data_IF_593441100446
#
_entry.id   IF_593441100446
#
_cell.length_a   1.000
_cell.length_b   1.000
_cell.length_c   1.000
_cell.angle_alpha   90.00
_cell.angle_beta   90.00
_cell.angle_gamma   90.00
#
_symmetry.space_group_name_H-M   'P 1'
#
loop_
_entity.id
_entity.type
_entity.pdbx_description
1 polymer ?
#
# COMPACT_ATOMS: atom_id res chain seq x y z
N UNK A 1 0.44 -14.66 -0.51
CA UNK A 1 -0.66 -15.04 0.60
C UNK A 1 -1.96 -13.96 0.22
N UNK A 2 -1.94 -12.61 -0.60
CA UNK A 2 -3.01 -11.43 -0.91
C UNK A 2 -3.46 -11.93 -2.32
N UNK A 3 -2.62 -12.27 -3.28
CA UNK A 3 -2.74 -12.88 -4.77
C UNK A 3 -3.69 -13.80 -4.51
N UNK A 4 -3.95 -14.67 -3.24
CA UNK A 4 -5.24 -15.80 -3.42
C UNK A 4 -6.31 -15.36 -3.54
N UNK A 5 -6.93 -13.81 -3.20
CA UNK A 5 -8.23 -13.22 -3.46
C UNK A 5 -8.14 -13.12 -4.84
N UNK A 6 -7.15 -12.97 -6.00
CA UNK A 6 -7.46 -13.08 -6.92
C UNK A 6 -7.74 -14.15 -7.87
N UNK A 7 -7.10 -14.92 -7.10
CA UNK A 7 -7.01 -16.79 -7.25
C UNK A 7 -8.57 -17.44 -7.41
N UNK A 8 -9.41 -17.16 -6.55
CA UNK A 8 -10.60 -17.21 -6.06
C UNK A 8 -11.59 -17.86 -7.28
N UNK A 9 -12.44 -18.82 -7.33
CA UNK A 9 -13.47 -18.95 -8.30
C UNK A 9 -14.88 -18.41 -8.08
N UNK A 10 -14.55 -17.37 -8.03
CA UNK A 10 -15.54 -15.90 -8.47
C UNK A 10 -15.80 -15.49 -9.28
N UNK A 11 -17.35 -15.09 -9.44
CA UNK A 11 -17.64 -14.46 -11.31
C UNK A 11 -17.17 -12.71 -11.31
N UNK A 12 -16.97 -12.53 -9.99
CA UNK A 12 -16.71 -10.60 -9.64
C UNK A 12 -15.22 -10.80 -8.93
N UNK A 13 -14.40 -11.82 -9.60
CA UNK A 13 -12.95 -11.32 -8.86
C UNK A 13 -12.23 -10.52 -9.65
N UNK A 14 -11.56 -9.26 -8.56
CA UNK A 14 -11.23 -8.17 -9.65
C UNK A 14 -9.66 -8.97 -9.85
N UNK A 15 -9.34 -8.24 -11.37
CA UNK A 15 -8.10 -8.42 -11.93
C UNK A 15 -6.74 -8.30 -11.44
N UNK A 16 -6.61 -7.34 -10.72
CA UNK A 16 -5.76 -6.81 -9.60
C UNK A 16 -6.53 -5.71 -8.32
N UNK A 17 -5.71 -5.84 -7.25
CA UNK A 17 -5.77 -5.28 -5.80
C UNK A 17 -4.94 -3.91 -6.41
N UNK A 18 -4.92 -2.67 -6.36
CA UNK A 18 -4.62 -1.02 -6.36
C UNK A 18 -4.53 -1.00 -4.92
N UNK A 19 -3.47 -0.36 -4.66
CA UNK A 19 -2.87 -0.09 -3.51
C UNK A 19 -2.07 1.10 -3.44
N UNK A 20 -2.75 2.84 -2.74
CA UNK A 20 -2.06 4.06 -3.82
C UNK A 20 -2.12 4.81 -1.97
N UNK A 21 -0.57 4.90 -1.85
CA UNK A 21 -0.64 5.57 -0.34
C UNK A 21 -0.98 6.66 -0.29
N UNK A 22 -0.44 8.09 0.94
CA UNK A 22 -0.38 9.11 0.82
C UNK A 22 -1.90 10.14 -0.05
N UNK A 23 -1.17 11.09 -0.15
CA UNK A 23 -2.09 12.07 -0.74
C UNK A 23 -3.00 11.89 -1.89
N UNK A 24 -2.23 10.93 -2.29
CA UNK A 24 -2.92 10.38 -3.97
C UNK A 24 -4.16 9.25 -4.04
N UNK A 25 -4.01 8.89 -2.96
CA UNK A 25 -5.35 8.29 -2.14
C UNK A 25 -6.38 8.88 -0.93
N UNK A 26 -5.69 10.06 -0.84
CA UNK A 26 -6.48 11.06 0.19
C UNK A 26 -5.89 10.47 1.40
N UNK A 27 -5.24 9.55 2.01
CA UNK A 27 -4.58 9.23 3.15
C UNK A 27 -5.55 7.82 3.61
N UNK A 28 -5.36 7.04 2.58
CA UNK A 28 -6.69 5.84 2.31
C UNK A 28 -5.85 4.66 3.63
N UNK A 29 -6.72 4.62 4.51
CA UNK A 29 -5.61 3.70 5.15
C UNK A 29 -6.18 2.33 5.41
N UNK A 30 -7.19 1.51 4.47
CA UNK A 30 -7.03 1.00 3.96
C UNK A 30 -6.09 0.27 2.84
N UNK A 31 -5.34 1.01 1.95
CA UNK A 31 -4.05 1.30 1.27
C UNK A 31 -3.27 0.82 2.35
N UNK A 32 -2.99 2.00 3.33
CA UNK A 32 -1.70 1.92 4.51
C UNK A 32 -1.64 1.01 4.94
N UNK A 33 -2.68 -0.12 5.57
CA UNK A 33 -2.68 -1.12 6.01
C UNK A 33 -2.25 -2.29 5.36
N UNK A 34 -2.83 -2.23 3.83
CA UNK A 34 -2.36 -3.18 2.80
C UNK A 34 -0.89 -2.91 3.12
N UNK A 35 -0.43 -1.99 2.96
CA UNK A 35 0.63 -1.98 2.14
C UNK A 35 2.08 -2.38 3.71
N UNK A 36 1.52 -1.56 4.86
CA UNK A 36 2.20 -2.43 6.18
C UNK A 36 1.90 -4.05 6.22
N UNK A 37 1.04 -5.01 5.89
CA UNK A 37 1.29 -5.79 5.86
C UNK A 37 1.97 -6.52 4.64
N UNK A 38 1.96 -5.68 3.75
CA UNK A 38 3.10 -6.46 2.65
C UNK A 38 4.80 -6.04 3.11
N UNK A 39 4.54 -4.97 3.60
CA UNK A 39 6.12 -4.63 4.16
C UNK A 39 6.65 -4.30 5.75
N UNK A 40 6.08 -5.45 6.25
CA UNK A 40 6.19 -5.91 7.54
C UNK A 40 6.19 -4.20 8.70
N UNK A 41 4.91 -3.17 8.23
CA UNK A 41 5.10 -2.51 9.23
C UNK A 41 5.66 -0.98 8.66
N UNK A 42 6.11 -1.02 7.76
CA UNK A 42 7.18 -0.36 7.39
C UNK A 42 6.45 1.11 7.40
N UNK A 43 5.08 1.30 7.15
CA UNK A 43 4.84 2.66 7.45
C UNK A 43 3.76 3.47 8.65
N UNK A 44 4.07 2.37 9.50
CA UNK A 44 3.54 2.06 11.23
C UNK A 44 4.57 2.70 11.84
N UNK A 45 5.42 3.73 11.44
CA UNK A 45 6.45 3.75 12.39
C UNK A 45 6.34 5.40 13.12
N UNK A 46 6.09 5.41 14.21
CA UNK A 46 5.72 6.79 15.03
C UNK A 46 7.08 8.00 14.26
N UNK A 47 6.25 9.10 14.22
CA UNK A 47 6.93 10.30 13.72
C UNK A 47 8.01 10.74 13.94
N UNK A 48 8.54 10.06 15.35
CA UNK A 48 9.81 10.13 15.55
C UNK A 48 10.89 9.14 15.17
N UNK A 49 10.71 7.88 13.98
CA UNK A 49 11.17 7.40 12.82
C UNK A 49 11.88 7.79 11.71
N UNK A 50 10.33 8.50 10.80
CA UNK A 50 10.58 9.64 10.10
C UNK A 50 11.40 10.19 9.85
N UNK A 51 11.91 11.48 11.20
CA UNK A 51 12.76 12.40 11.54
C UNK A 51 14.27 12.16 11.70
N UNK A 52 14.37 10.58 11.20
CA UNK A 52 15.86 9.96 11.28
C UNK A 52 16.00 9.93 9.80
N UNK A 53 15.34 9.79 8.78
CA UNK A 53 14.97 9.47 7.53
C UNK A 53 15.52 11.20 6.51
N UNK A 54 15.21 12.03 7.37
CA UNK A 54 15.90 13.32 6.87
C UNK A 54 13.96 13.95 5.84
N UNK A 55 13.18 12.84 5.33
CA UNK A 55 12.11 13.18 4.07
C UNK A 55 11.12 13.05 4.98
N UNK A 56 10.15 13.97 4.37
CA UNK A 56 9.13 14.20 4.79
C UNK A 56 7.99 12.69 4.49
N UNK A 57 6.65 12.66 5.37
CA UNK A 57 5.68 11.59 5.15
C UNK A 57 5.58 11.01 3.67
N UNK A 58 4.81 12.57 2.92
CA UNK A 58 4.69 13.12 1.77
C UNK A 58 5.97 11.95 0.58
N UNK A 59 7.05 12.49 0.61
CA UNK A 59 8.09 11.56 0.23
C UNK A 59 7.64 10.11 -0.27
N UNK A 60 7.75 9.59 1.48
CA UNK A 60 7.90 8.23 1.74
C UNK A 60 6.49 7.93 1.06
N UNK A 61 5.35 8.21 1.35
CA UNK A 61 4.22 8.09 0.96
C UNK A 61 3.82 7.86 -0.61
N UNK A 62 4.59 8.38 -0.98
CA UNK A 62 4.78 8.57 -2.71
C UNK A 62 4.96 6.82 -3.82
N UNK A 63 3.85 6.13 -3.28
CA UNK A 63 3.82 4.56 -3.83
C UNK A 63 2.73 3.95 -4.20
N UNK A 64 2.96 3.77 -5.24
CA UNK A 64 1.64 3.00 -5.67
C UNK A 64 1.94 1.43 -6.02
N UNK A 65 1.12 0.53 -5.15
CA UNK A 65 1.38 -0.92 -5.91
C UNK A 65 -0.05 -1.30 -6.48
N UNK A 66 0.08 -2.19 -7.52
CA UNK A 66 -0.86 -3.00 -8.20
C UNK A 66 -0.32 -4.69 -7.98
N UNK A 67 -1.21 -5.10 -7.19
CA UNK A 67 -0.81 -6.65 -7.25
C UNK A 67 -2.21 -7.59 -7.98
N UNK A 68 -1.45 -8.24 -9.24
CA UNK A 68 -2.15 -9.32 -10.03
C UNK A 68 -2.10 -10.35 -9.56
N UNK A 69 -3.00 -11.49 -10.22
CA UNK A 69 -2.37 -12.87 -9.48
C UNK A 69 -1.48 -13.51 -10.24
N UNK A 70 -0.62 -12.98 -11.26
CA UNK A 70 0.53 -13.35 -11.06
C UNK A 70 1.97 -12.52 -11.43
N UNK A 71 2.04 -11.32 -10.71
CA UNK A 71 2.79 -10.36 -11.44
C UNK A 71 1.98 -9.09 -10.00
N UNK A 72 3.39 -8.02 -9.37
CA UNK A 72 3.16 -7.10 -8.56
C UNK A 72 3.73 -6.28 -9.74
N UNK A 73 2.87 -4.81 -9.56
CA UNK A 73 3.54 -3.66 -10.23
C UNK A 73 3.95 -2.49 -9.32
N UNK A 74 5.07 -1.86 -9.28
CA UNK A 74 5.50 -0.51 -8.15
C UNK A 74 6.03 0.53 -8.55
N UNK A 75 5.26 1.37 -8.58
CA UNK A 75 5.74 2.68 -8.80
C UNK A 75 6.05 3.14 -7.32
N UNK A 76 6.77 3.86 -7.72
CA UNK A 76 7.68 4.68 -6.39
C UNK A 76 9.01 5.83 -6.75
N UNK A 77 8.93 6.93 -5.78
CA UNK A 77 10.18 7.73 -6.09
C UNK A 77 11.29 7.22 -5.75
N UNK A 78 12.33 7.62 -6.55
CA UNK A 78 13.64 7.36 -6.01
C UNK A 78 14.73 7.25 -4.56
N UNK A 79 14.07 8.25 -4.00
CA UNK A 79 14.30 8.44 -2.71
C UNK A 79 13.46 6.35 -1.97
N UNK A 80 12.15 6.42 -2.22
CA UNK A 80 11.25 5.33 -1.83
C UNK A 80 11.78 3.30 -2.17
N UNK A 81 12.69 3.69 -3.79
CA UNK A 81 13.50 2.44 -4.13
C UNK A 81 14.02 1.88 -3.18
N UNK A 82 15.41 2.48 -2.93
CA UNK A 82 16.18 2.26 -1.78
C UNK A 82 15.40 1.74 -0.35
N UNK A 83 14.48 2.36 0.05
CA UNK A 83 13.64 1.83 1.62
C UNK A 83 12.66 0.42 1.01
N UNK A 84 12.33 0.44 -0.02
CA UNK A 84 11.39 -0.77 -0.90
C UNK A 84 12.01 -1.80 -1.16
N UNK A 85 13.12 -1.49 -1.70
CA UNK A 85 13.97 -2.62 -2.34
C UNK A 85 14.16 -3.87 -1.86
N UNK A 86 14.71 -3.98 -0.03
CA UNK A 86 15.08 -5.09 0.59
C UNK A 86 13.62 -5.57 0.99
N UNK A 87 12.58 -5.08 0.84
CA UNK A 87 11.39 -6.00 0.96
C UNK A 87 10.69 -6.65 -0.09
N UNK A 88 10.82 -5.84 -1.51
CA UNK A 88 10.24 -6.34 -2.16
C UNK A 88 11.21 -6.61 -3.23
N UNK A 89 12.11 -7.18 -3.41
CA UNK A 89 13.11 -7.73 -4.01
C UNK A 89 13.14 -8.98 -4.72
N UNK A 90 12.44 -9.82 -3.61
CA UNK A 90 11.90 -11.12 -3.41
C UNK A 90 10.93 -11.37 -4.34
N UNK A 91 10.21 -10.57 -4.68
CA UNK A 91 8.47 -10.57 -4.86
C UNK A 91 8.79 -11.26 -6.72
N UNK A 92 7.65 -12.31 -7.20
CA UNK A 92 8.11 -12.80 -8.27
C UNK A 92 7.30 -12.01 -9.41
N UNK A 93 7.81 -11.94 -10.31
CA UNK A 93 6.97 -11.06 -11.34
C UNK A 93 6.90 -9.69 -11.01
N UNK A 94 7.99 -8.97 -10.35
CA UNK A 94 8.35 -7.47 -10.05
C UNK A 94 8.59 -7.05 -11.27
N UNK A 95 7.76 -5.54 -11.37
CA UNK A 95 7.77 -4.97 -12.40
C UNK A 95 7.92 -3.31 -11.44
N UNK A 96 8.79 -3.10 -11.52
CA UNK A 96 9.26 -1.51 -10.92
C UNK A 96 9.07 -0.40 -11.78
N UNK A 97 8.26 0.85 -11.53
CA UNK A 97 8.23 1.78 -12.25
C UNK A 97 8.78 3.10 -11.08
N UNK A 98 10.36 3.60 -11.39
CA UNK A 98 10.87 4.40 -10.93
C UNK A 98 11.67 5.21 -11.81
N UNK A 99 11.56 6.12 -11.89
CA UNK A 99 12.88 7.61 -12.28
C UNK A 99 14.45 7.17 -11.81
N UNK A 100 15.35 7.92 -12.72
CA UNK A 100 16.76 8.04 -12.05
C UNK A 100 16.61 9.24 -11.32
N UNK A 101 17.06 9.41 -10.45
CA UNK A 101 17.67 10.25 -9.23
C UNK A 101 17.83 11.71 -10.45
N UNK A 102 18.30 12.03 -11.24
CA UNK A 102 18.99 13.16 -12.12
C UNK A 102 17.28 12.99 -12.86
N UNK A 103 16.62 12.34 -13.49
CA UNK A 103 15.68 12.61 -13.69
C UNK A 103 14.53 13.29 -13.14
N UNK A 104 14.38 12.69 -12.31
CA UNK A 104 13.31 13.00 -10.73
C UNK A 104 13.24 14.78 -10.59
N UNK A 105 14.88 15.21 -10.91
CA UNK A 105 15.10 17.14 -10.68
C UNK A 105 13.63 17.45 -11.24
N UNK A 106 13.23 17.01 -12.56
CA UNK A 106 12.23 17.64 -13.19
C UNK A 106 10.99 17.32 -12.45
N UNK A 107 10.05 18.34 -11.69
CA UNK A 107 9.23 18.03 -11.19
C UNK A 107 7.60 17.60 -12.05
N UNK A 108 7.91 18.31 -13.05
CA UNK A 108 6.66 17.87 -14.29
C UNK A 108 7.01 16.65 -14.55
N UNK A 109 8.29 16.19 -15.02
CA UNK A 109 8.40 15.06 -15.76
C UNK A 109 7.86 13.81 -14.88
N UNK A 110 8.41 14.26 -13.40
CA UNK A 110 8.15 13.05 -12.60
C UNK A 110 6.66 13.08 -12.10
N UNK A 111 6.01 13.62 -12.15
CA UNK A 111 4.50 13.90 -12.01
C UNK A 111 3.85 12.72 -13.32
N UNK A 112 3.96 13.63 -14.77
CA UNK A 112 3.90 13.07 -15.54
C UNK A 112 3.89 11.10 -15.97
N UNK A 113 5.59 11.24 -15.45
CA UNK A 113 5.52 9.63 -15.45
C UNK A 113 4.93 8.58 -14.25
N UNK A 114 4.74 9.16 -12.92
CA UNK A 114 3.92 8.97 -12.26
C UNK A 114 2.23 8.49 -12.95
N UNK A 115 1.77 9.84 -13.57
CA UNK A 115 0.38 9.07 -13.84
C UNK A 115 0.94 8.36 -15.01
N UNK A 116 1.46 8.10 -16.20
CA UNK A 116 1.76 7.03 -17.05
C UNK A 116 2.60 5.90 -16.89
N UNK A 117 2.96 5.75 -15.43
CA UNK A 117 3.02 4.63 -14.60
C UNK A 117 2.07 4.08 -14.30
N UNK A 118 1.11 4.55 -13.68
CA UNK A 118 -0.34 4.29 -13.44
C UNK A 118 -1.48 3.67 -14.29
N UNK A 119 -1.16 4.60 -15.38
CA UNK A 119 -2.12 4.17 -16.53
C UNK A 119 -1.67 2.76 -17.28
N UNK A 120 -0.38 2.38 -16.79
CA UNK A 120 0.83 1.20 -17.61
C UNK A 120 -0.01 0.41 -16.66
N UNK A 121 0.46 0.47 -15.39
CA UNK A 121 -0.44 -0.79 -14.35
C UNK A 121 -1.45 -0.87 -14.52
N UNK A 122 -2.67 -0.52 -14.87
CA UNK A 122 -4.09 -0.98 -14.94
C UNK A 122 -4.57 -0.82 -16.43
N UNK A 123 -4.04 -0.99 -16.93
CA UNK A 123 -4.38 -0.91 -18.67
C UNK A 123 -4.69 -2.40 -18.81
N UNK A 124 -4.70 -3.63 -18.30
CA UNK A 124 -4.70 -4.88 -18.49
C UNK A 124 -5.76 -5.66 -17.63
N UNK A 125 -6.90 -4.24 -17.22
CA UNK A 125 -7.48 -5.10 -15.60
C UNK A 125 -8.88 -4.25 -16.38
N UNK A 126 -9.84 -4.99 -15.85
CA UNK A 126 -11.30 -4.39 -16.21
C UNK A 126 -11.68 -4.10 -14.73
N UNK A 127 -11.93 -4.89 -14.13
CA UNK A 127 -12.12 -4.85 -12.58
C UNK A 127 -11.17 -4.88 -11.66
N UNK A 128 -10.95 -3.87 -10.73
CA UNK A 128 -9.98 -3.04 -9.67
C UNK A 128 -10.55 -3.01 -8.12
N UNK A 129 -9.71 -4.58 -7.60
CA UNK A 129 -10.27 -4.47 -6.47
C UNK A 129 -9.14 -3.03 -5.32
N UNK A 130 -9.98 -2.63 -4.07
CA UNK A 130 -9.98 -1.16 -3.24
C UNK A 130 -9.37 -1.74 -2.27
N UNK A 131 -8.72 -1.75 -1.33
CA UNK A 131 -8.69 -1.73 0.08
C UNK A 131 -9.21 -0.44 0.86
N UNK A 132 -10.83 -0.12 0.75
CA UNK A 132 -11.36 0.55 0.62
C UNK A 132 -11.27 1.16 2.35
N UNK A 133 -11.69 -0.05 3.55
CA UNK A 133 -11.60 0.07 4.75
C UNK A 133 -10.52 -0.55 5.35
N UNK A 134 -9.95 0.20 6.42
CA UNK A 134 -8.88 -0.50 7.41
C UNK A 134 -9.84 -1.48 8.42
N UNK A 135 -8.81 -2.26 8.99
CA UNK A 135 -9.49 -3.22 9.61
C UNK A 135 -10.26 -2.32 11.08
N UNK A 136 -11.77 -2.96 11.66
CA UNK A 136 -12.17 -2.23 12.70
C UNK A 136 -12.55 -0.60 12.64
N UNK A 137 -12.67 -0.23 11.26
CA UNK A 137 -13.05 0.86 10.66
C UNK A 137 -13.75 0.45 9.29
N UNK A 138 -14.92 0.10 9.22
CA UNK A 138 -16.25 -0.34 7.92
C UNK A 138 -16.45 0.87 7.08
N UNK A 139 -16.09 0.97 6.52
CA UNK A 139 -16.74 2.08 5.78
C UNK A 139 -17.79 1.86 4.15
N UNK A 140 -18.98 2.17 4.12
CA UNK A 140 -19.46 2.17 2.55
C UNK A 140 -18.83 2.28 1.87
N UNK A 141 -18.25 1.14 0.81
CA UNK A 141 -18.44 1.32 -0.21
C UNK A 141 -18.71 2.28 -1.48
N UNK A 142 -17.96 3.61 -1.52
CA UNK A 142 -18.50 4.54 -2.67
C UNK A 142 -17.25 4.71 -3.55
N UNK A 143 -18.19 4.29 -4.93
CA UNK A 143 -16.64 4.19 -6.14
C UNK A 143 -16.58 5.80 -6.27
N UNK A 144 -17.60 7.08 -6.44
CA UNK A 144 -17.02 8.10 -6.24
C UNK A 144 -16.07 8.58 -5.36
N UNK A 145 -16.14 8.21 -4.41
CA UNK A 145 -14.92 8.73 -3.48
C UNK A 145 -13.95 8.25 -4.36
N UNK A 146 -13.68 7.16 -4.62
CA UNK A 146 -12.35 6.58 -5.31
C UNK A 146 -11.70 8.03 -6.65
N UNK A 147 -13.10 7.79 -7.02
CA UNK A 147 -12.90 9.02 -8.23
C UNK A 147 -12.16 10.17 -7.88
N UNK A 148 -12.65 10.60 -7.03
CA UNK A 148 -11.95 11.87 -6.46
C UNK A 148 -10.12 12.10 -5.76
N UNK A 149 -10.08 10.74 -6.04
CA UNK A 149 -8.57 10.77 -5.62
C UNK A 149 -7.54 11.29 -6.37
N UNK A 150 -6.91 12.25 -6.11
CA UNK A 150 -5.71 13.26 -7.26
C UNK A 150 -5.09 11.69 -7.99
N UNK A 151 -4.40 10.97 -8.19
CA UNK A 151 -3.86 9.86 -9.06
C UNK A 151 -5.18 9.50 -9.77
N UNK A 152 -6.22 8.93 -9.37
CA UNK A 152 -7.24 8.77 -10.04
C UNK A 152 -7.81 9.46 -11.21
N UNK A 153 -7.81 10.86 -10.61
CA UNK A 153 -8.38 12.06 -11.57
C UNK A 153 -7.56 12.21 -12.56
N UNK A 154 -6.32 12.57 -12.43
CA UNK A 154 -4.89 12.28 -13.00
C UNK A 154 -5.24 11.68 -14.25
N UNK A 155 -5.71 10.13 -14.24
CA UNK A 155 -5.96 8.91 -15.11
C UNK A 155 -6.75 10.07 -16.32
N UNK A 156 -7.55 10.65 -16.16
CA UNK A 156 -8.73 11.71 -16.79
C UNK A 156 -7.77 12.31 -18.02
N UNK A 157 -6.50 12.97 -17.45
CA UNK A 157 -5.80 13.97 -18.34
C UNK A 157 -5.64 13.48 -20.00
N UNK A 158 -6.03 14.45 -21.10
CA UNK A 158 -5.78 14.46 -22.13
C UNK A 158 -4.15 14.14 -22.48
N UNK A 159 -3.55 12.92 -23.08
CA UNK A 159 -2.29 13.15 -23.73
C UNK A 159 -1.44 12.46 -22.98
N UNK A 160 -1.69 11.91 -21.86
CA UNK A 160 -0.83 11.29 -20.76
C UNK A 160 -1.65 10.37 -20.33
N UNK A 161 -2.92 10.34 -19.61
CA UNK A 161 -4.04 9.42 -18.79
C UNK A 161 -4.31 8.51 -19.83
N UNK A 162 -5.05 8.25 -18.91
CA UNK A 162 -5.99 6.50 -20.11
C UNK A 162 -7.44 6.74 -21.04
N UNK A 163 -7.70 8.63 -20.89
CA UNK A 163 -8.25 8.98 -21.45
C UNK A 163 -10.01 8.58 -20.91
N UNK A 164 -10.49 9.85 -20.16
CA UNK A 164 -11.94 9.45 -19.79
C UNK A 164 -12.05 9.04 -17.94
N UNK A 165 -13.21 8.83 -17.48
CA UNK A 165 -12.88 8.71 -16.07
C UNK A 165 -12.89 7.63 -15.86
N UNK A 166 -12.08 7.29 -14.80
CA UNK A 166 -11.51 5.71 -14.42
C UNK A 166 -12.19 4.69 -13.73
N UNK A 167 -13.74 5.30 -13.25
CA UNK A 167 -14.73 4.28 -13.14
C UNK A 167 -15.69 3.97 -14.31
N UNK A 168 -15.53 4.72 -15.47
CA UNK A 168 -16.28 4.51 -16.72
C UNK A 168 -15.56 3.41 -17.66
N UNK A 169 -13.60 3.18 -17.01
CA UNK A 169 -13.05 2.08 -17.93
C UNK A 169 -13.03 0.54 -17.21
N UNK A 170 -13.34 1.23 -15.47
CA UNK A 170 -12.64 -0.13 -14.77
C UNK A 170 -13.93 -0.45 -13.64
N UNK A 171 -14.28 -1.47 -13.35
CA UNK A 171 -15.58 -1.47 -12.37
C UNK A 171 -14.66 -2.11 -10.90
N UNK A 172 -14.84 -1.38 -10.04
CA UNK A 172 -14.31 -0.52 -8.88
C UNK A 172 -14.93 -1.60 -7.67
N UNK A 173 -14.50 -2.51 -7.32
CA UNK A 173 -14.88 -3.65 -5.88
C UNK A 173 -14.03 -3.22 -4.52
N UNK A 174 -14.91 -3.39 -3.73
CA UNK A 174 -14.23 -3.33 -2.13
C UNK A 174 -13.58 -4.78 -2.29
N UNK A 175 -12.63 -4.58 -1.50
CA UNK A 175 -11.57 -5.85 -1.25
C UNK A 175 -11.51 -6.21 0.07
N UNK A 176 -11.22 -5.39 1.06
CA UNK A 176 -11.78 -4.82 2.49
C UNK A 176 -11.49 -6.36 3.12
N UNK A 177 -12.94 -6.56 3.49
CA UNK A 177 -13.32 -8.12 3.49
C UNK A 177 -12.24 -9.52 3.69
N UNK A 178 -12.23 -9.13 2.06
CA UNK A 178 -11.74 -10.22 1.91
C UNK A 178 -9.86 -10.17 2.40
N UNK A 179 -9.27 -9.38 2.24
CA UNK A 179 -7.81 -8.76 2.86
C UNK A 179 -8.06 -8.99 4.56
N UNK A 180 -8.78 -8.58 5.27
CA UNK A 180 -9.17 -8.54 7.08
C UNK A 180 -8.97 -10.34 6.73
N UNK A 181 -9.19 -11.46 5.57
CA UNK A 181 -9.48 -13.11 6.09
C UNK A 181 -7.75 -13.11 6.12
N UNK A 182 -7.18 -12.65 5.49
CA UNK A 182 -5.54 -12.76 5.07
C UNK A 182 -4.92 -12.34 5.73
N UNK A 183 -5.11 -10.97 6.73
CA UNK A 183 -4.72 -10.41 7.85
C UNK A 183 -4.77 -10.88 8.65
N UNK A 184 -5.49 -11.90 9.30
CA UNK A 184 -6.09 -12.68 10.85
C UNK A 184 -5.35 -13.95 10.74
N UNK A 185 -4.83 -14.44 9.88
CA UNK A 185 -4.12 -15.71 9.36
C UNK A 185 -2.72 -14.99 10.12
N UNK A 186 -2.34 -16.05 11.41
CA UNK A 186 -1.05 -15.48 11.99
C UNK A 186 -0.13 -15.86 11.12
N UNK A 187 0.37 -14.97 10.76
CA UNK A 187 2.53 -15.20 9.92
C UNK A 187 3.56 -15.16 11.08
N UNK A 188 4.76 -15.58 11.09
CA UNK A 188 5.66 -15.88 11.43
C UNK A 188 6.29 -14.07 12.39
N UNK A 189 5.91 -13.26 11.19
CA UNK A 189 6.42 -11.61 11.68
C UNK A 189 4.91 -10.97 12.85
N UNK A 190 4.19 -11.42 12.59
CA UNK A 190 2.89 -11.06 13.31
C UNK A 190 3.14 -12.11 14.72
N UNK A 191 3.98 -13.59 14.69
CA UNK A 191 3.99 -14.13 15.98
C UNK A 191 5.79 -13.26 16.40
N UNK A 192 6.76 -12.63 15.75
CA UNK A 192 7.37 -12.69 16.23
C UNK A 192 7.15 -11.33 17.10
N UNK A 193 6.40 -10.11 16.38
CA UNK A 193 6.38 -8.99 17.11
C UNK A 193 5.04 -9.36 18.21
N UNK A 194 4.38 -10.14 18.58
CA UNK A 194 3.60 -10.39 19.68
C UNK A 194 4.59 -11.33 20.70
N UNK A 195 5.59 -12.28 20.37
CA UNK A 195 6.30 -12.07 21.08
C UNK A 195 7.30 -11.30 21.73
N UNK A 196 7.79 -10.48 21.01
CA UNK A 196 8.77 -8.90 21.17
C UNK A 196 7.58 -8.33 22.33
N UNK A 197 6.81 -8.11 22.18
CA UNK A 197 5.75 -7.18 22.83
C UNK A 197 5.64 -7.85 24.11
N UNK A 198 4.78 -9.22 24.56
CA UNK A 198 4.69 -10.21 25.51
C UNK A 198 5.92 -9.85 26.29
N UNK A 199 7.54 -10.30 25.51
CA UNK A 199 8.37 -10.40 26.45
C UNK A 199 8.98 -8.87 27.32
N UNK A 200 8.93 -7.91 26.52
CA UNK A 200 8.61 -6.46 26.71
C UNK A 200 7.71 -6.15 27.90
N UNK A 201 6.66 -7.07 28.22
CA UNK A 201 5.37 -6.04 29.16
C UNK A 201 5.78 -7.42 30.40
N UNK A 202 6.12 -8.62 30.29
CA UNK A 202 6.53 -9.62 31.21
C UNK A 202 8.23 -9.17 31.80
N UNK A 203 8.92 -8.69 30.89
CA UNK A 203 10.15 -8.18 31.81
C UNK A 203 9.68 -6.69 32.59
N UNK A 204 8.76 -6.38 31.86
CA UNK A 204 8.76 -5.19 32.90
C UNK A 204 7.79 -4.88 33.90
N UNK A 205 7.09 -6.14 34.09
CA UNK A 205 6.04 -7.01 35.63
C UNK A 205 7.47 -6.97 36.16
N UNK A 206 8.14 -8.08 36.18
CA UNK A 206 9.11 -9.02 36.83
C UNK A 206 10.12 -7.92 37.22
N UNK A 207 10.36 -6.82 36.39
CA UNK A 207 10.99 -5.41 37.26
C UNK A 207 10.52 -4.48 38.24
N UNK A 208 9.16 -4.82 37.89
CA UNK A 208 8.59 -3.74 38.90
C UNK A 208 7.92 -4.79 40.23
N UNK A 209 7.67 -5.80 40.25
CA UNK A 209 7.18 -7.05 41.29
C UNK A 209 8.81 -7.01 41.95
N UNK A 210 9.80 -7.19 41.00
CA UNK A 210 11.54 -7.25 42.16
C UNK A 210 11.78 -5.82 42.55
N UNK A 211 11.26 -4.61 42.46
CA UNK A 211 11.40 -3.41 42.95
C UNK A 211 10.15 -2.97 44.20
N UNK A 212 8.84 -3.90 43.93
CA UNK A 212 8.31 -3.55 45.35
C UNK A 212 8.43 -4.72 46.72
N UNK A 213 9.53 -5.62 46.26
CA UNK A 213 9.90 -6.79 47.37
C UNK A 213 11.06 -6.23 48.12
N UNK A 214 11.13 -4.53 47.46
CA UNK A 214 12.34 -4.11 48.17
C UNK A 214 12.50 -2.94 49.26
N UNK A 215 10.89 -2.76 49.61
CA UNK A 215 10.56 -2.22 51.01
C UNK A 215 9.89 -2.64 52.03
#
# INVERSE_FOLDING_TARGET
>A
QVQSILTQSSKSRPDGILCILGIDSRYNEGCKELANYLLFGLYNQNTSDFEKTGFSEEVLDDVIMLIKSDSVHLYCNPVNYRYLLPYVAHWRNLHFYCMTENEYEDEEAAEEFKISSFVDMVRDCSRIGIPYSSHGHLQIFDMFVVEKWPIVQAFALEGIGGDGFFTMKYELQDVSLNLWNVYSKMDPVSLEDLLSEVRSQIIYLIWKTKHLVCF
#
